data_IF_468819731488
#
_entry.id   IF_468819731488
#
_cell.length_a   1.000
_cell.length_b   1.000
_cell.length_c   1.000
_cell.angle_alpha   90.00
_cell.angle_beta   90.00
_cell.angle_gamma   90.00
#
_symmetry.space_group_name_H-M   'P 1'
#
loop_
_entity.id
_entity.type
_entity.pdbx_description
1 polymer ?
#
# COMPACT_ATOMS: atom_id res chain seq x y z
N UNK A 1 47.46 18.32 27.45
CA UNK A 1 47.47 16.35 27.00
C UNK A 1 46.23 16.81 27.08
N UNK A 2 45.43 16.21 25.85
CA UNK A 2 43.77 15.82 25.78
C UNK A 2 44.08 14.42 25.98
N UNK A 3 42.74 13.93 26.98
CA UNK A 3 42.71 12.80 27.64
C UNK A 3 41.87 11.77 25.83
N UNK A 4 42.85 11.23 25.71
CA UNK A 4 41.84 10.28 24.61
C UNK A 4 40.68 9.46 25.04
N UNK A 5 39.71 9.33 24.13
CA UNK A 5 38.07 8.77 24.66
C UNK A 5 38.50 7.79 25.38
N UNK A 6 37.25 6.67 25.66
CA UNK A 6 37.62 5.74 26.66
C UNK A 6 36.97 4.56 25.37
N UNK A 7 37.18 3.25 25.05
CA UNK A 7 36.88 2.52 23.93
C UNK A 7 35.90 2.48 23.83
N UNK A 8 34.84 2.48 25.01
CA UNK A 8 33.41 2.68 24.98
C UNK A 8 32.57 3.37 24.92
N UNK A 9 33.19 4.36 24.40
CA UNK A 9 32.54 5.93 23.85
C UNK A 9 32.08 5.48 22.22
N UNK A 10 33.81 4.48 21.73
CA UNK A 10 33.36 4.46 20.31
C UNK A 10 32.12 3.33 19.87
N UNK A 11 31.79 2.34 21.03
CA UNK A 11 30.65 1.32 21.20
C UNK A 11 29.54 1.98 21.05
N UNK A 12 29.54 3.05 22.12
CA UNK A 12 28.19 3.69 22.79
C UNK A 12 27.84 4.49 20.81
N UNK A 13 29.17 5.34 20.26
CA UNK A 13 28.54 6.27 18.65
C UNK A 13 27.86 5.33 17.87
N UNK A 14 28.71 4.45 18.08
CA UNK A 14 28.31 3.11 16.81
C UNK A 14 26.96 2.90 17.29
N UNK A 15 26.37 2.29 18.32
CA UNK A 15 25.35 1.90 18.74
C UNK A 15 24.03 3.06 18.39
N UNK A 16 24.59 3.94 18.52
CA UNK A 16 23.26 5.11 18.42
C UNK A 16 23.23 5.19 16.63
N UNK A 17 24.23 5.39 16.39
CA UNK A 17 24.60 6.03 14.41
C UNK A 17 23.66 4.60 13.88
N UNK A 18 23.29 3.27 14.35
CA UNK A 18 23.40 1.73 13.86
C UNK A 18 21.59 2.03 13.96
N UNK A 19 21.37 2.23 15.35
CA UNK A 19 19.93 2.72 15.91
C UNK A 19 19.17 3.99 15.11
N UNK A 20 19.41 4.88 14.64
CA UNK A 20 19.09 5.93 13.96
C UNK A 20 19.15 6.02 12.28
N UNK A 21 20.03 5.32 11.55
CA UNK A 21 19.97 4.40 10.42
C UNK A 21 18.62 3.42 10.17
N UNK A 22 18.53 3.07 11.01
CA UNK A 22 17.55 1.38 11.10
C UNK A 22 16.50 2.43 11.30
N UNK A 23 16.12 2.86 12.18
CA UNK A 23 14.70 4.39 12.30
C UNK A 23 14.64 4.67 11.48
N UNK A 24 15.58 5.05 10.41
CA UNK A 24 15.02 6.16 9.69
C UNK A 24 14.70 5.46 7.88
N UNK A 25 15.51 4.18 7.62
CA UNK A 25 15.20 3.33 7.10
C UNK A 25 14.04 2.79 6.63
N UNK A 26 13.11 2.36 8.52
CA UNK A 26 12.11 1.54 8.39
C UNK A 26 10.94 2.42 8.10
N UNK A 27 11.17 3.75 8.48
CA UNK A 27 10.36 4.98 8.24
C UNK A 27 10.02 5.69 7.05
N UNK A 28 10.62 5.15 6.13
CA UNK A 28 10.68 5.77 5.06
C UNK A 28 10.39 4.29 4.13
N UNK A 29 10.82 3.13 4.09
CA UNK A 29 9.88 1.49 3.80
C UNK A 29 8.16 1.50 4.09
N UNK A 30 7.70 2.02 5.12
CA UNK A 30 6.89 1.84 5.43
C UNK A 30 5.92 3.04 4.99
N UNK A 31 6.22 4.13 4.45
CA UNK A 31 5.85 5.18 4.10
C UNK A 31 5.44 5.42 2.56
N UNK A 32 6.71 4.89 1.78
CA UNK A 32 6.39 4.40 0.37
C UNK A 32 5.80 3.26 0.16
N UNK A 33 5.52 2.15 1.19
CA UNK A 33 4.27 1.37 0.98
C UNK A 33 3.20 1.84 1.04
N UNK A 34 2.72 2.84 1.58
CA UNK A 34 1.26 3.41 1.81
C UNK A 34 1.53 4.43 0.88
N UNK A 35 2.00 5.21 0.60
CA UNK A 35 2.20 5.90 -0.73
C UNK A 35 1.68 5.59 -2.23
N UNK A 36 2.03 3.99 -2.30
CA UNK A 36 1.58 3.46 -3.08
C UNK A 36 0.47 2.47 -3.45
N UNK A 37 0.12 1.86 -1.79
CA UNK A 37 -1.76 1.46 -1.78
C UNK A 37 -2.70 2.98 -1.95
N UNK A 38 -2.29 4.05 -1.54
CA UNK A 38 -3.36 5.21 -1.98
C UNK A 38 -3.09 5.84 -3.15
N UNK A 39 -1.74 5.39 -4.29
CA UNK A 39 -1.78 5.77 -5.60
C UNK A 39 -2.76 4.90 -5.77
N UNK A 40 -2.23 3.46 -5.97
CA UNK A 40 -3.47 2.73 -6.77
C UNK A 40 -4.65 2.97 -6.08
N UNK A 41 -5.14 2.94 -5.00
CA UNK A 41 -6.65 3.64 -4.80
C UNK A 41 -7.08 4.68 -6.00
N UNK A 42 -6.23 5.34 -5.67
CA UNK A 42 -6.89 6.56 -6.06
C UNK A 42 -6.61 6.12 -7.84
N UNK A 43 -6.04 5.46 -8.41
CA UNK A 43 -6.56 5.23 -9.77
C UNK A 43 -7.51 4.30 -10.10
N UNK A 44 -7.82 3.89 -9.03
CA UNK A 44 -9.48 2.90 -9.43
C UNK A 44 -10.41 3.91 -9.55
N UNK A 45 -10.21 5.03 -7.89
CA UNK A 45 -11.08 5.84 -7.79
C UNK A 45 -11.43 6.74 -9.25
N UNK A 46 -10.11 7.37 -9.64
CA UNK A 46 -10.27 7.97 -11.05
C UNK A 46 -11.02 7.47 -12.28
N UNK A 47 -11.20 6.06 -12.08
CA UNK A 47 -12.36 5.19 -13.09
C UNK A 47 -13.67 5.43 -12.99
N UNK A 48 -14.37 5.51 -11.34
CA UNK A 48 -15.46 5.44 -11.22
C UNK A 48 -15.69 6.93 -10.75
N UNK A 49 -15.00 7.93 -10.87
CA UNK A 49 -15.16 9.26 -10.90
C UNK A 49 -15.97 9.73 -11.82
N UNK A 50 -15.41 9.38 -13.59
CA UNK A 50 -16.01 9.59 -14.76
C UNK A 50 -17.26 9.14 -14.82
N UNK A 51 -18.03 8.27 -14.35
CA UNK A 51 -19.41 7.67 -13.94
C UNK A 51 -19.96 8.22 -12.93
N UNK A 52 -19.61 8.90 -12.11
CA UNK A 52 -20.49 9.38 -10.92
C UNK A 52 -19.11 9.76 -9.66
N UNK A 53 -20.21 10.31 -8.32
CA UNK A 53 -19.61 10.35 -7.33
C UNK A 53 -19.41 9.07 -6.79
N UNK A 54 -18.05 8.82 -5.82
CA UNK A 54 -17.74 7.89 -5.21
C UNK A 54 -18.41 8.48 -3.72
N UNK A 55 -19.08 7.73 -2.79
CA UNK A 55 -19.24 7.39 -1.76
C UNK A 55 -18.34 7.21 -0.61
N UNK A 56 -17.43 6.19 -1.04
CA UNK A 56 -16.42 5.25 0.35
C UNK A 56 -15.43 4.39 -0.79
N UNK A 57 -14.20 4.62 -0.23
CA UNK A 57 -13.49 3.58 -1.28
C UNK A 57 -12.20 2.76 -0.12
N UNK A 58 -11.99 1.82 -0.38
CA UNK A 58 -10.51 0.89 0.70
C UNK A 58 -9.47 -0.02 0.31
N UNK A 59 -8.39 -0.35 0.37
CA UNK A 59 -7.69 -0.93 -0.41
C UNK A 59 -6.83 -1.74 0.88
N UNK A 60 -6.78 -3.29 1.12
CA UNK A 60 -6.23 -3.86 1.79
C UNK A 60 -4.08 -3.95 1.42
N UNK A 61 -3.94 -3.12 2.21
CA UNK A 61 -2.50 -3.23 2.69
C UNK A 61 -1.98 -5.22 2.82
N UNK A 62 -2.64 -5.97 3.00
CA UNK A 62 -1.97 -7.23 2.80
C UNK A 62 -2.50 -7.99 1.34
N UNK A 63 -1.37 -8.23 0.97
CA UNK A 63 -1.01 -8.99 0.01
C UNK A 63 -1.98 -10.31 -0.34
N UNK A 64 -2.24 -11.35 -1.13
CA UNK A 64 -2.89 -12.00 -0.81
C UNK A 64 -2.95 -13.19 -2.18
N UNK A 65 -2.29 -14.50 -2.39
CA UNK A 65 -2.50 -15.27 -3.54
C UNK A 65 -3.41 -15.24 -4.55
N UNK A 66 -3.27 -15.10 -5.15
CA UNK A 66 -4.45 -15.29 -6.63
C UNK A 66 -4.32 -15.56 -7.68
N UNK A 67 -4.80 -16.88 -8.10
CA UNK A 67 -4.73 -17.63 -9.47
C UNK A 67 -5.59 -16.93 -10.63
N UNK A 68 -5.14 -16.36 -11.73
CA UNK A 68 -6.03 -15.51 -12.37
C UNK A 68 -6.35 -16.79 -13.45
N UNK A 69 -7.66 -15.93 -14.21
CA UNK A 69 -8.05 -17.08 -15.47
C UNK A 69 -6.77 -18.12 -16.52
N UNK A 70 -5.85 -17.54 -16.33
CA UNK A 70 -4.76 -18.01 -17.27
C UNK A 70 -3.99 -19.29 -16.66
N UNK A 71 -4.44 -19.16 -15.25
CA UNK A 71 -3.11 -20.21 -14.68
C UNK A 71 -2.49 -19.65 -13.60
N UNK A 72 -2.11 -18.82 -14.07
CA UNK A 72 -0.86 -18.07 -13.36
C UNK A 72 -1.01 -17.40 -12.16
N UNK A 73 -0.59 -17.62 -10.70
CA UNK A 73 -0.81 -17.41 -9.73
C UNK A 73 0.34 -15.42 -9.38
N UNK A 74 -0.66 -14.73 -8.65
CA UNK A 74 0.43 -13.79 -8.53
C UNK A 74 -0.05 -12.99 -7.15
N UNK A 75 0.32 -12.55 -6.34
CA UNK A 75 0.07 -11.85 -5.22
C UNK A 75 -0.90 -10.54 -5.55
N UNK A 76 -2.06 -10.08 -5.04
CA UNK A 76 -3.17 -9.12 -5.11
C UNK A 76 -3.48 -8.46 -3.74
N UNK A 77 -3.79 -7.23 -3.96
CA UNK A 77 -4.51 -6.41 -2.79
C UNK A 77 -6.01 -6.10 -3.47
N UNK A 78 -6.97 -6.90 -2.65
CA UNK A 78 -8.16 -6.71 -3.14
C UNK A 78 -8.29 -4.77 -2.58
N UNK A 79 -9.55 -4.44 -2.68
CA UNK A 79 -10.04 -3.14 -2.58
C UNK A 79 -11.26 -3.10 -2.65
N UNK A 80 -12.50 -2.16 -2.21
CA UNK A 80 -13.65 -1.87 -2.52
C UNK A 80 -14.07 -0.26 -3.18
N UNK A 81 -14.90 -0.25 -3.73
CA UNK A 81 -15.53 1.30 -4.02
C UNK A 81 -16.93 1.13 -3.97
N UNK A 82 -17.31 2.22 -3.22
CA UNK A 82 -19.16 2.57 -2.62
C UNK A 82 -19.35 3.72 -3.85
N UNK A 83 -20.44 3.79 -4.65
CA UNK A 83 -20.98 4.53 -5.35
C UNK A 83 -21.87 4.83 -4.85
N UNK A 84 -22.83 5.85 -5.52
CA UNK A 84 -24.40 6.00 -5.78
C UNK A 84 -24.88 5.95 -7.32
N UNK A 85 -25.43 4.74 -8.02
CA UNK A 85 -26.10 4.47 -8.93
C UNK A 85 -27.92 5.28 -9.39
N UNK A 86 -28.28 5.52 -9.50
CA UNK A 86 -29.61 5.67 -9.94
C UNK A 86 -30.22 5.68 -8.11
N UNK A 87 -30.10 6.79 -6.90
CA UNK A 87 -30.33 6.51 -6.02
C UNK A 87 -30.02 5.63 -4.61
N UNK A 88 -29.63 4.33 -5.54
CA UNK A 88 -29.09 3.12 -4.63
C UNK A 88 -27.91 3.45 -4.66
N UNK A 89 -27.68 2.96 -3.33
CA UNK A 89 -25.40 2.55 -3.03
C UNK A 89 -25.20 1.17 -3.90
N UNK A 90 -24.19 1.16 -4.37
CA UNK A 90 -23.83 0.14 -5.42
C UNK A 90 -22.36 0.23 -4.70
N UNK A 91 -21.85 -1.42 -4.42
CA UNK A 91 -20.65 -1.66 -3.53
C UNK A 91 -19.77 -2.41 -4.95
N UNK A 92 -18.51 -2.38 -4.86
CA UNK A 92 -17.58 -2.62 -6.27
C UNK A 92 -16.32 -2.94 -5.37
N UNK A 93 -15.90 -4.46 -5.56
CA UNK A 93 -15.17 -4.91 -5.50
C UNK A 93 -13.76 -5.16 -6.34
N UNK A 94 -12.55 -4.57 -6.05
CA UNK A 94 -11.35 -4.53 -7.17
C UNK A 94 -10.54 -5.91 -6.76
N UNK A 95 -9.43 -6.32 -7.81
CA UNK A 95 -8.19 -7.01 -7.39
C UNK A 95 -7.55 -6.56 -8.02
N UNK A 96 -6.40 -6.12 -7.80
CA UNK A 96 -5.12 -5.25 -8.25
C UNK A 96 -4.07 -6.31 -7.66
N UNK A 97 -2.98 -6.20 -8.95
CA UNK A 97 -2.04 -7.13 -9.15
C UNK A 97 -0.37 -5.98 -8.05
N UNK A 98 -0.19 -6.78 -7.03
CA UNK A 98 0.84 -6.35 -6.37
C UNK A 98 2.35 -6.03 -6.89
N UNK A 99 2.84 -6.99 -7.96
CA UNK A 99 3.94 -6.28 -8.57
C UNK A 99 3.92 -5.11 -9.77
N UNK A 100 2.55 -5.23 -10.30
CA UNK A 100 2.54 -4.15 -11.48
C UNK A 100 1.91 -3.04 -11.10
N UNK A 101 0.82 -3.12 -10.09
CA UNK A 101 -0.15 -2.25 -9.99
C UNK A 101 -1.67 -2.35 -10.83
N UNK A 102 -1.57 -3.18 -11.86
CA UNK A 102 -2.52 -3.26 -12.55
C UNK A 102 -3.60 -3.80 -11.81
N UNK A 103 -5.05 -3.32 -12.66
CA UNK A 103 -6.34 -3.56 -12.35
C UNK A 103 -6.58 -4.42 -12.89
N UNK A 104 -6.82 -5.99 -12.20
CA UNK A 104 -7.10 -7.42 -13.00
C UNK A 104 -8.60 -7.74 -12.78
N UNK A 105 -9.30 -7.16 -12.22
CA UNK A 105 -10.66 -7.25 -12.29
C UNK A 105 -11.60 -6.36 -11.73
N UNK A 106 -12.71 -6.38 -11.32
CA UNK A 106 -13.79 -5.27 -10.69
C UNK A 106 -15.01 -5.99 -11.23
N UNK A 107 -15.77 -6.37 -9.98
CA UNK A 107 -17.26 -6.43 -10.05
C UNK A 107 -18.12 -6.27 -8.91
N UNK A 108 -19.28 -5.85 -9.15
CA UNK A 108 -20.04 -5.90 -8.15
C UNK A 108 -20.38 -6.88 -7.13
N UNK A 109 -20.46 -5.85 -5.94
CA UNK A 109 -20.70 -6.79 -4.51
C UNK A 109 -22.60 -6.86 -4.98
N UNK A 110 -23.56 -7.45 -4.65
CA UNK A 110 -24.66 -7.83 -5.15
C UNK A 110 -25.64 -7.15 -3.88
#
# INVERSE_FOLDING_TARGET
MAKSPRPWVYFAAGALTGLFTGAVEMYWHQRSAQHLLDHRLQQVKDLFLQEGPIQGSWIESQAHPYTGKNGRTTDVNYGGITRQENGQLRQYEFIMDVPTGQLLDIYPLA
#
